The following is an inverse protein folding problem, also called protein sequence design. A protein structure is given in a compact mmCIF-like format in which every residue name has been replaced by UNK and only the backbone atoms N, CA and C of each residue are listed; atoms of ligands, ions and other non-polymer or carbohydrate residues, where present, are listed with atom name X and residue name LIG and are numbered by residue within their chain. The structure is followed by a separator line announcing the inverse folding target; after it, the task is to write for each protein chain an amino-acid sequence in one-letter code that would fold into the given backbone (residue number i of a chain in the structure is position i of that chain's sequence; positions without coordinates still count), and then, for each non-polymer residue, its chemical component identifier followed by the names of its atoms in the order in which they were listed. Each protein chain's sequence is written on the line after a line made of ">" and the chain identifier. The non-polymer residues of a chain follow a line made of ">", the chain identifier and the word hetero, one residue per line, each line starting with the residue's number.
data_IF_475931004439
#
_entry.id   IF_475931004439
#
_cell.length_a   1.000
_cell.length_b   1.000
_cell.length_c   1.000
_cell.angle_alpha   90.00
_cell.angle_beta   90.00
_cell.angle_gamma   90.00
#
_symmetry.space_group_name_H-M   'P 1'
#
loop_
_entity.id
_entity.type
_entity.pdbx_description
1 polymer ?
#
# COMPACT_ATOMS: atom_id res chain seq x y z
N UNK A 1 -39.58 20.21 -22.63
CA UNK A 1 -39.78 18.86 -21.78
C UNK A 1 -38.68 18.02 -21.36
N UNK A 2 -37.24 18.38 -21.94
CA UNK A 2 -36.07 17.89 -20.95
C UNK A 2 -35.81 18.39 -19.59
N UNK A 3 -36.61 19.43 -19.53
CA UNK A 3 -35.91 20.06 -17.98
C UNK A 3 -36.86 19.73 -16.96
N UNK A 4 -37.83 18.91 -16.95
CA UNK A 4 -39.30 18.83 -15.78
C UNK A 4 -38.47 17.45 -15.48
N UNK A 5 -38.27 16.69 -16.09
CA UNK A 5 -38.08 15.12 -16.27
C UNK A 5 -36.94 14.91 -15.12
N UNK A 6 -35.66 16.06 -15.33
CA UNK A 6 -34.32 16.32 -14.08
C UNK A 6 -35.20 16.57 -12.86
N UNK A 7 -36.43 17.56 -12.63
CA UNK A 7 -36.62 17.65 -11.43
C UNK A 7 -37.43 16.75 -10.61
N UNK A 8 -38.05 15.87 -11.50
CA UNK A 8 -38.74 14.49 -10.96
C UNK A 8 -38.10 13.65 -10.44
N UNK A 9 -36.40 13.63 -10.48
CA UNK A 9 -35.40 12.39 -10.70
C UNK A 9 -34.89 13.12 -8.95
N UNK A 10 -34.87 14.11 -9.09
CA UNK A 10 -34.59 14.80 -7.67
C UNK A 10 -35.40 14.50 -6.53
N UNK A 11 -36.86 14.58 -6.86
CA UNK A 11 -37.07 14.50 -5.69
C UNK A 11 -37.88 13.37 -5.19
N UNK A 12 -37.15 12.01 -6.03
CA UNK A 12 -37.75 10.83 -5.95
C UNK A 12 -36.37 10.32 -4.77
N UNK A 13 -35.40 11.16 -4.20
CA UNK A 13 -34.42 10.98 -4.04
C UNK A 13 -33.91 11.20 -1.98
N UNK A 14 -35.35 12.09 -1.92
CA UNK A 14 -35.29 12.53 -1.15
C UNK A 14 -36.39 12.04 0.21
N UNK A 15 -36.56 10.60 -0.36
CA UNK A 15 -37.65 10.03 0.88
C UNK A 15 -37.64 8.92 1.39
N UNK A 16 -35.84 8.53 1.75
CA UNK A 16 -35.37 7.56 1.97
C UNK A 16 -34.69 8.05 2.88
N UNK A 17 -35.75 8.75 3.99
CA UNK A 17 -35.41 8.57 5.50
C UNK A 17 -35.97 8.26 6.44
N UNK A 18 -36.77 7.07 6.68
CA UNK A 18 -37.31 7.07 8.23
C UNK A 18 -36.84 6.24 9.12
N UNK A 19 -36.86 6.35 10.14
CA UNK A 19 -36.22 6.19 11.57
C UNK A 19 -37.16 5.58 11.76
N UNK A 20 -36.71 4.35 12.51
CA UNK A 20 -38.21 3.69 14.22
C UNK A 20 -36.44 3.01 14.93
N UNK A 21 -37.08 4.10 15.94
CA UNK A 21 -36.70 3.76 17.60
C UNK A 21 -37.37 3.05 18.14
N UNK A 22 -37.13 1.83 19.44
CA UNK A 22 -38.25 1.02 20.68
C UNK A 22 -37.25 -0.07 20.39
N UNK A 23 -37.13 -0.24 21.61
CA UNK A 23 -37.42 -0.30 22.92
C UNK A 23 -36.92 -1.59 24.01
N UNK A 24 -36.41 -1.14 25.10
CA UNK A 24 -36.02 -2.44 26.05
C UNK A 24 -36.70 -3.58 26.50
N UNK A 25 -36.00 -4.48 26.94
CA UNK A 25 -36.41 -4.99 28.19
C UNK A 25 -35.70 -6.34 28.23
N UNK A 26 -34.93 -6.22 28.86
CA UNK A 26 -34.48 -6.56 30.27
C UNK A 26 -35.16 -8.23 30.96
N UNK A 27 -34.01 -8.72 31.35
CA UNK A 27 -35.00 -9.82 32.61
C UNK A 27 -33.61 -11.17 32.60
N UNK A 28 -32.32 -11.06 33.94
CA UNK A 28 -32.31 -12.42 34.45
C UNK A 28 -32.17 -13.52 34.05
N UNK A 29 -31.05 -14.59 34.19
CA UNK A 29 -31.19 -15.05 35.00
C UNK A 29 -29.42 -16.16 34.65
N UNK A 30 -28.70 -15.96 36.04
CA UNK A 30 -27.98 -17.00 36.40
C UNK A 30 -27.66 -18.27 36.25
N UNK A 31 -26.56 -18.71 35.68
CA UNK A 31 -26.34 -20.35 35.93
C UNK A 31 -25.11 -20.39 35.73
N UNK A 32 -24.16 -20.62 37.07
CA UNK A 32 -23.00 -20.79 37.07
C UNK A 32 -22.62 -22.63 37.09
N UNK A 33 -22.02 -23.01 36.09
CA UNK A 33 -21.42 -24.17 36.14
C UNK A 33 -20.00 -24.30 35.86
N UNK A 34 -19.26 -24.26 37.16
CA UNK A 34 -17.69 -24.91 37.05
C UNK A 34 -17.51 -25.74 36.06
N UNK A 35 -16.87 -26.21 35.17
CA UNK A 35 -15.93 -26.90 34.65
C UNK A 35 -15.00 -26.93 34.23
N UNK A 36 -13.74 -27.86 35.13
CA UNK A 36 -12.93 -27.53 35.53
C UNK A 36 -12.25 -28.60 34.06
N UNK A 37 -11.23 -27.49 33.10
CA UNK A 37 -10.23 -28.05 32.05
C UNK A 37 -9.60 -27.87 32.33
N UNK A 38 -8.38 -28.21 32.75
CA UNK A 38 -7.33 -28.42 33.17
C UNK A 38 -7.06 -29.64 31.85
N UNK A 39 -6.44 -29.23 30.65
CA UNK A 39 -5.16 -30.63 30.08
C UNK A 39 -4.70 -29.98 28.97
N UNK A 40 -3.37 -29.32 29.57
CA UNK A 40 -2.50 -29.67 28.28
C UNK A 40 -2.05 -29.03 26.78
N UNK A 41 -1.75 -27.59 26.83
CA UNK A 41 -1.42 -27.08 26.10
C UNK A 41 -0.31 -27.24 25.55
N UNK A 42 0.42 -28.43 25.41
CA UNK A 42 1.89 -28.69 24.95
C UNK A 42 2.26 -27.05 23.29
N UNK A 43 2.60 -26.37 24.22
CA UNK A 43 3.38 -25.63 23.35
C UNK A 43 4.11 -25.75 22.06
N UNK A 44 3.53 -26.60 20.78
CA UNK A 44 4.41 -26.17 19.82
C UNK A 44 4.64 -24.61 19.56
N UNK A 45 5.63 -24.33 20.01
CA UNK A 45 6.18 -22.66 19.51
C UNK A 45 6.61 -23.27 18.10
N UNK A 46 6.28 -23.37 17.11
CA UNK A 46 6.78 -23.35 15.87
C UNK A 46 7.85 -21.89 16.12
N UNK A 47 9.07 -22.48 15.90
CA UNK A 47 9.76 -21.47 15.75
C UNK A 47 9.56 -20.72 13.81
N UNK A 48 9.04 -19.43 14.24
CA UNK A 48 9.04 -18.54 13.15
C UNK A 48 10.63 -18.66 12.63
N UNK A 49 10.69 -19.32 11.69
CA UNK A 49 12.12 -18.71 10.58
C UNK A 49 12.35 -17.44 10.70
N UNK A 50 12.82 -16.78 11.55
CA UNK A 50 13.05 -15.34 11.13
C UNK A 50 14.10 -15.20 10.35
N UNK A 51 13.97 -15.18 8.87
CA UNK A 51 14.72 -15.23 7.65
C UNK A 51 14.96 -13.55 8.05
N UNK A 52 16.56 -13.22 8.30
CA UNK A 52 17.27 -12.26 8.54
C UNK A 52 17.69 -11.70 6.62
N UNK A 53 16.57 -11.49 6.27
CA UNK A 53 16.34 -10.91 4.58
C UNK A 53 17.70 -10.12 4.65
N UNK A 54 19.13 -11.07 3.98
CA UNK A 54 20.57 -10.31 4.35
C UNK A 54 19.98 -8.81 3.02
N UNK A 55 20.05 -7.82 3.20
CA UNK A 55 20.29 -6.85 2.71
C UNK A 55 21.03 -6.76 1.39
N UNK A 56 20.27 -7.18 0.02
CA UNK A 56 20.94 -7.08 -1.19
C UNK A 56 21.74 -6.34 -1.23
N UNK A 57 23.11 -5.81 -1.47
CA UNK A 57 23.68 -4.97 -1.96
C UNK A 57 24.35 -5.25 -3.33
N UNK A 58 23.68 -6.12 -4.07
CA UNK A 58 24.37 -6.37 -5.47
C UNK A 58 24.15 -5.58 -6.44
N UNK A 59 24.96 -5.70 -7.60
CA UNK A 59 24.67 -4.54 -8.95
C UNK A 59 23.43 -3.98 -8.62
N UNK A 60 23.50 -2.67 -9.41
CA UNK A 60 22.33 -2.08 -9.88
C UNK A 60 21.77 -2.49 -11.34
N UNK A 61 20.76 -3.09 -11.68
CA UNK A 61 20.69 -3.64 -13.11
C UNK A 61 19.76 -2.54 -14.05
N UNK A 62 19.18 -1.67 -13.40
CA UNK A 62 18.42 -0.20 -13.61
C UNK A 62 18.46 0.46 -12.61
N UNK A 63 19.35 1.90 -13.25
CA UNK A 63 19.56 3.15 -12.66
C UNK A 63 19.07 4.39 -13.27
N UNK A 64 17.81 4.88 -12.73
CA UNK A 64 16.86 5.83 -13.61
C UNK A 64 17.41 7.02 -12.74
N UNK A 65 18.18 7.46 -12.01
CA UNK A 65 18.76 7.88 -10.71
C UNK A 65 19.36 9.43 -11.68
N UNK A 66 19.62 9.04 -12.83
CA UNK A 66 20.68 9.83 -13.54
C UNK A 66 19.71 10.65 -14.72
N UNK A 67 18.89 9.93 -14.84
CA UNK A 67 18.06 10.28 -16.32
C UNK A 67 16.88 11.71 -15.37
N UNK A 68 16.93 12.51 -16.80
CA UNK A 68 15.56 13.89 -16.23
C UNK A 68 14.60 12.83 -16.24
N UNK A 69 13.62 13.69 -15.62
CA UNK A 69 12.34 13.46 -14.92
C UNK A 69 11.36 12.26 -16.05
N UNK A 70 11.56 13.05 -17.13
CA UNK A 70 10.88 12.80 -18.26
C UNK A 70 11.03 11.19 -18.62
N UNK A 71 12.48 11.24 -18.91
CA UNK A 71 13.01 9.92 -19.24
C UNK A 71 12.86 8.62 -18.33
N UNK A 72 13.05 9.26 -17.06
CA UNK A 72 12.78 8.08 -15.57
C UNK A 72 10.99 7.90 -16.01
N UNK A 73 10.05 8.96 -16.35
CA UNK A 73 8.91 8.59 -16.17
C UNK A 73 8.44 7.71 -17.35
N UNK A 74 9.17 7.79 -18.50
CA UNK A 74 8.87 6.67 -19.65
C UNK A 74 9.61 5.36 -19.20
N UNK A 75 10.64 5.00 -18.86
CA UNK A 75 11.46 4.18 -17.87
C UNK A 75 10.51 3.27 -17.31
N UNK A 76 9.63 3.92 -16.06
CA UNK A 76 8.98 3.39 -15.61
C UNK A 76 7.96 2.99 -16.16
N UNK A 77 7.05 3.86 -16.97
CA UNK A 77 6.21 2.91 -17.92
C UNK A 77 6.48 1.69 -18.41
N UNK A 78 7.68 1.98 -19.05
CA UNK A 78 8.22 0.54 -19.37
C UNK A 78 8.51 -0.74 -18.48
N UNK A 79 8.98 -0.35 -17.12
CA UNK A 79 9.12 -1.30 -16.39
C UNK A 79 7.58 -2.08 -15.57
N UNK A 80 6.84 -1.04 -15.85
CA UNK A 80 5.25 -1.39 -15.06
C UNK A 80 4.57 -2.47 -16.26
N UNK A 81 4.98 -2.05 -17.51
CA UNK A 81 4.28 -2.81 -18.69
C UNK A 81 5.33 -3.78 -19.11
N UNK A 82 5.95 -4.54 -18.11
CA UNK A 82 6.51 -5.65 -18.76
C UNK A 82 7.30 -6.23 -17.40
N UNK A 83 6.44 -6.82 -16.66
CA UNK A 83 6.65 -6.77 -15.04
C UNK A 83 7.70 -8.22 -15.12
N UNK A 84 7.25 -9.10 -15.88
CA UNK A 84 8.04 -10.90 -16.14
C UNK A 84 9.47 -10.59 -16.27
N UNK A 85 9.57 -9.51 -17.20
CA UNK A 85 10.86 -9.41 -17.67
C UNK A 85 11.98 -8.54 -16.29
N UNK A 86 11.45 -8.20 -15.71
CA UNK A 86 11.85 -6.38 -14.94
C UNK A 86 11.44 -7.57 -13.31
N UNK A 87 10.65 -8.36 -12.57
CA UNK A 87 11.28 -9.11 -11.64
C UNK A 87 12.15 -9.77 -11.38
N UNK A 88 12.46 -8.77 -10.28
CA UNK A 88 13.38 -9.40 -9.49
C UNK A 88 15.10 -8.30 -9.66
N UNK A 89 15.09 -7.87 -10.55
CA UNK A 89 15.95 -6.99 -10.80
C UNK A 89 15.83 -5.24 -10.09
N UNK A 90 17.51 -5.17 -9.50
CA UNK A 90 17.44 -4.09 -8.64
C UNK A 90 17.29 -2.56 -9.66
N UNK A 91 16.81 -1.96 -8.63
CA UNK A 91 16.43 -0.50 -9.61
C UNK A 91 16.93 0.30 -8.46
N UNK A 92 17.09 1.32 -9.10
CA UNK A 92 17.15 2.39 -8.46
C UNK A 92 16.81 3.68 -8.78
N UNK A 93 15.91 4.73 -8.30
CA UNK A 93 15.11 5.54 -9.11
C UNK A 93 15.14 7.36 -7.94
N UNK A 94 15.41 8.17 -8.77
CA UNK A 94 15.41 9.55 -7.91
C UNK A 94 13.87 9.78 -8.14
N UNK A 95 13.34 10.28 -7.51
CA UNK A 95 11.93 11.20 -7.45
C UNK A 95 11.08 12.14 -5.80
N UNK A 96 10.07 11.84 -6.00
CA UNK A 96 9.92 12.57 -4.72
C UNK A 96 9.31 11.61 -3.93
N UNK A 97 9.53 11.34 -2.54
CA UNK A 97 8.83 10.55 -1.56
C UNK A 97 7.70 10.98 -1.37
N UNK A 98 6.73 10.08 -1.47
CA UNK A 98 5.10 9.61 -1.38
C UNK A 98 4.71 8.73 0.08
N UNK A 99 3.92 9.07 0.96
CA UNK A 99 3.60 8.35 1.38
C UNK A 99 2.29 8.52 1.75
N UNK A 100 1.51 7.53 2.34
CA UNK A 100 -0.05 7.51 2.88
C UNK A 100 0.26 6.52 4.03
N UNK A 101 -0.97 7.14 5.01
CA UNK A 101 -0.83 5.99 6.23
C UNK A 101 -2.21 5.89 6.50
N UNK A 102 -2.55 4.41 6.69
CA UNK A 102 -3.99 3.91 6.37
C UNK A 102 -4.70 4.39 7.93
N UNK A 103 -5.43 5.33 7.63
CA UNK A 103 -6.07 5.94 9.44
C UNK A 103 -6.84 4.78 10.32
N UNK A 104 -7.20 3.96 10.22
CA UNK A 104 -7.32 2.90 10.73
C UNK A 104 -6.45 1.87 11.06
N UNK A 105 -5.65 0.85 10.48
CA UNK A 105 -4.23 -0.02 10.52
C UNK A 105 -3.52 0.60 10.98
N UNK A 106 -3.06 2.13 10.89
CA UNK A 106 -1.86 2.85 10.69
C UNK A 106 -0.83 2.12 9.98
N UNK A 107 -0.97 0.82 8.97
CA UNK A 107 0.08 0.91 7.81
C UNK A 107 0.63 1.82 6.98
N UNK A 108 1.39 1.88 6.54
CA UNK A 108 2.22 3.28 5.34
C UNK A 108 2.23 2.44 4.35
N UNK A 109 2.21 3.26 3.59
CA UNK A 109 2.50 2.13 1.91
C UNK A 109 3.15 3.59 1.26
N UNK A 110 4.83 3.60 0.97
CA UNK A 110 5.76 4.30 0.48
C UNK A 110 5.76 4.22 -1.13
N UNK A 111 5.99 5.26 -1.79
CA UNK A 111 6.24 5.35 -3.09
C UNK A 111 7.38 6.69 -3.00
N UNK A 112 8.56 6.59 -4.36
CA UNK A 112 8.75 7.46 -5.39
C UNK A 112 8.33 7.54 -6.74
N UNK A 113 8.17 9.08 -6.46
CA UNK A 113 7.68 9.26 -7.64
C UNK A 113 7.88 10.20 -8.71
N UNK A 114 7.63 10.08 -10.10
CA UNK A 114 8.34 11.06 -11.00
C UNK A 114 7.04 12.10 -11.70
N UNK A 115 7.76 12.81 -12.22
CA UNK A 115 6.75 13.72 -13.32
C UNK A 115 6.73 13.53 -14.97
N UNK A 116 5.90 13.90 -15.37
CA UNK A 116 5.80 14.10 -16.89
C UNK A 116 6.35 14.81 -16.99
N UNK A 117 6.52 15.43 -18.76
CA UNK A 117 6.55 16.43 -19.25
C UNK A 117 6.13 17.75 -19.01
N UNK A 118 4.75 17.52 -18.79
CA UNK A 118 3.71 18.79 -18.50
C UNK A 118 3.91 18.98 -16.84
N UNK A 119 4.17 18.01 -16.39
CA UNK A 119 4.12 18.27 -14.33
C UNK A 119 2.72 17.90 -14.02
N UNK A 120 1.72 17.60 -15.07
CA UNK A 120 0.81 17.07 -14.84
C UNK A 120 0.03 15.44 -14.52
N UNK A 121 1.20 14.50 -14.87
CA UNK A 121 1.00 13.15 -14.28
C UNK A 121 2.27 12.96 -13.33
N UNK A 122 1.80 11.91 -12.55
CA UNK A 122 2.81 11.54 -11.68
C UNK A 122 2.78 9.82 -11.91
N UNK A 123 4.25 9.18 -11.88
CA UNK A 123 3.90 8.18 -11.69
C UNK A 123 5.27 7.59 -10.97
N UNK A 124 5.26 6.28 -10.37
CA UNK A 124 6.11 5.84 -9.73
C UNK A 124 6.37 4.62 -8.98
N UNK A 125 7.60 3.98 -8.59
CA UNK A 125 7.34 2.91 -8.20
C UNK A 125 6.96 2.69 -6.41
N UNK A 126 6.62 1.89 -5.69
CA UNK A 126 6.17 1.98 -4.60
C UNK A 126 7.27 0.62 -3.88
N UNK A 127 7.71 1.66 -2.67
CA UNK A 127 8.77 0.60 -1.52
C UNK A 127 8.08 0.10 -0.67
N UNK A 128 9.09 -0.93 -0.09
CA UNK A 128 8.82 -0.99 1.29
C UNK A 128 10.51 -1.06 1.87
N UNK A 129 10.63 0.09 2.65
CA UNK A 129 11.92 0.53 3.06
C UNK A 129 12.15 -0.75 4.27
N UNK A 130 14.09 -0.81 4.40
CA UNK A 130 14.55 -1.38 5.11
C UNK A 130 14.49 -0.41 6.73
N UNK A 131 14.17 0.98 6.48
CA UNK A 131 14.10 1.25 7.58
C UNK A 131 13.15 2.75 7.44
N UNK A 132 12.21 2.65 7.84
CA UNK A 132 10.85 3.92 8.14
C UNK A 132 11.15 5.02 9.03
N UNK A 133 12.21 4.64 10.06
CA UNK A 133 12.26 5.97 11.52
C UNK A 133 12.74 7.13 11.11
N UNK A 134 13.76 6.93 10.04
CA UNK A 134 14.04 8.34 9.71
C UNK A 134 14.04 8.47 7.92
N UNK A 135 12.70 8.65 7.24
CA UNK A 135 12.18 9.09 6.26
C UNK A 135 12.48 10.78 6.33
N UNK A 136 12.81 11.57 5.36
CA UNK A 136 12.64 13.07 5.69
C UNK A 136 10.85 12.89 5.01
N UNK A 137 11.04 14.55 4.98
CA UNK A 137 9.19 15.06 5.08
C UNK A 137 8.67 14.55 3.42
N UNK A 138 7.22 13.83 3.55
CA UNK A 138 6.87 14.14 1.91
C UNK A 138 7.15 15.27 1.04
N UNK A 139 7.74 14.73 -0.15
CA UNK A 139 7.46 15.30 -1.40
C UNK A 139 9.42 15.69 -1.08
N UNK A 140 9.90 15.28 -0.36
CA UNK A 140 11.70 15.64 -0.91
C UNK A 140 11.91 14.82 -1.73
N UNK A 141 13.12 15.48 -2.16
CA UNK A 141 13.86 14.39 -3.59
C UNK A 141 14.77 13.00 -2.48
N UNK A 142 14.16 11.90 -2.93
CA UNK A 142 14.77 10.89 -2.49
C UNK A 142 15.62 9.98 -3.73
N UNK A 143 16.41 8.64 -3.25
CA UNK A 143 17.14 8.14 -4.12
C UNK A 143 16.33 7.03 -3.74
N UNK A 144 15.62 5.71 -3.84
CA UNK A 144 15.38 4.66 -4.19
C UNK A 144 16.07 3.44 -4.37
N UNK A 145 16.80 2.60 -3.80
CA UNK A 145 17.03 1.21 -4.39
C UNK A 145 16.42 0.01 -4.02
N UNK A 146 15.89 -0.95 -5.04
CA UNK A 146 15.30 -2.15 -4.07
C UNK A 146 15.60 -3.18 -5.25
N UNK A 147 14.82 -4.11 -5.03
CA UNK A 147 14.55 -5.45 -5.75
C UNK A 147 13.37 -5.19 -6.36
N UNK A 148 12.72 -5.35 -7.55
CA UNK A 148 11.75 -5.08 -8.31
C UNK A 148 10.79 -6.46 -7.73
N UNK A 149 9.81 -6.19 -6.80
CA UNK A 149 8.70 -7.56 -6.41
C UNK A 149 7.63 -7.17 -6.99
N UNK A 150 6.92 -8.23 -7.75
CA UNK A 150 5.59 -8.78 -8.30
C UNK A 150 4.85 -9.62 -7.37
N UNK A 151 3.31 -9.27 -7.36
CA UNK A 151 2.89 -9.92 -6.13
C UNK A 151 1.15 -9.65 -6.57
N UNK A 152 0.47 -10.43 -6.13
CA UNK A 152 -0.67 -10.50 -6.41
C UNK A 152 -1.55 -10.01 -5.32
N UNK A 153 -2.40 -9.14 -5.33
CA UNK A 153 -3.64 -8.26 -4.34
C UNK A 153 -4.69 -8.32 -5.13
N UNK A 154 -5.71 -8.50 -4.37
CA UNK A 154 -7.45 -8.36 -4.76
C UNK A 154 -7.56 -8.62 -6.35
N UNK A 155 -6.80 -10.30 -6.29
CA UNK A 155 -6.94 -10.61 -8.55
C UNK A 155 -5.80 -9.40 -9.15
N UNK A 156 -5.09 -8.53 -8.81
CA UNK A 156 -4.60 -7.89 -9.26
C UNK A 156 -3.04 -8.11 -9.10
N UNK A 157 -2.28 -8.01 -10.14
CA UNK A 157 -0.80 -8.22 -10.35
C UNK A 157 -0.03 -6.80 -10.05
N UNK A 158 0.61 -6.26 -9.19
CA UNK A 158 1.26 -5.16 -8.67
C UNK A 158 2.43 -5.39 -8.51
N UNK A 159 3.73 -4.50 -8.53
CA UNK A 159 5.02 -4.25 -8.22
C UNK A 159 5.26 -3.34 -7.36
N UNK A 160 6.31 -3.53 -6.91
CA UNK A 160 6.98 -2.60 -5.41
C UNK A 160 8.57 -3.22 -5.22
N UNK A 161 9.24 -1.70 -5.12
CA UNK A 161 10.61 -2.27 -4.66
C UNK A 161 10.40 -3.08 -2.93
N UNK A 162 11.55 -3.85 -3.21
CA UNK A 162 11.42 -4.80 -1.71
C UNK A 162 12.65 -4.31 -1.06
N UNK A 163 13.04 -4.55 0.10
CA UNK A 163 14.19 -4.43 1.16
C UNK A 163 15.06 -3.05 0.36
N UNK A 164 14.29 -2.19 0.23
CA UNK A 164 14.20 -0.72 -0.22
C UNK A 164 15.15 0.10 0.77
N UNK A 165 16.53 0.76 -0.07
CA UNK A 165 17.79 1.67 1.11
C UNK A 165 16.91 3.00 0.58
N UNK A 166 16.50 4.06 0.77
CA UNK A 166 16.68 5.31 0.99
C UNK A 166 17.29 6.28 1.38
N UNK A 167 18.44 7.22 0.05
CA UNK A 167 18.82 8.15 0.10
C UNK A 167 18.40 9.21 0.45
N UNK A 168 18.67 10.50 0.97
CA UNK A 168 18.75 12.08 0.83
C UNK A 168 19.53 13.28 0.50
#
# INVERSE_FOLDING_TARGET
>A
MKKIICVLVVMLLLSACNKKEGEQQDSDKQTIVDLDYQSEIEETIKEEDVIEEEIDDGEIDIDLSELTSIMAYCEVCNIISDLDNNKGKRIKIRGLLEYYEDPETKEKTFGCTVMDATACCSLGLMFVPVDDTNLPEKYSIVNVTGALEVYEKDGYELCRLKNAIVEW
#
